data_IF_762387000228
#
_entry.id   IF_762387000228
#
_cell.length_a   1.000
_cell.length_b   1.000
_cell.length_c   1.000
_cell.angle_alpha   90.00
_cell.angle_beta   90.00
_cell.angle_gamma   90.00
#
_symmetry.space_group_name_H-M   'P 1'
#
loop_
_entity.id
_entity.type
_entity.pdbx_description
1 polymer ?
#
# COMPACT_ATOMS: atom_id res chain seq x y z
N UNK A 1 -12.53 3.63 -38.17
CA UNK A 1 -12.77 4.73 -37.66
C UNK A 1 -13.00 3.96 -35.28
N UNK A 2 -11.83 2.77 -35.13
CA UNK A 2 -11.78 2.39 -34.18
C UNK A 2 -10.86 2.92 -33.03
N UNK A 3 -9.96 4.15 -33.20
CA UNK A 3 -8.58 4.08 -32.54
C UNK A 3 -8.66 5.70 -31.44
N UNK A 4 -10.23 5.80 -31.86
CA UNK A 4 -10.70 7.31 -30.85
C UNK A 4 -11.01 6.71 -29.98
N UNK A 5 -12.04 5.64 -29.59
CA UNK A 5 -12.61 5.50 -28.72
C UNK A 5 -11.79 5.08 -27.26
N UNK A 6 -10.38 4.24 -28.13
CA UNK A 6 -9.73 3.46 -26.59
C UNK A 6 -9.11 4.48 -26.20
N UNK A 7 -8.58 5.57 -26.32
CA UNK A 7 -8.46 7.08 -26.22
C UNK A 7 -9.12 7.42 -25.18
N UNK A 8 -10.13 7.93 -25.53
CA UNK A 8 -11.23 8.59 -24.91
C UNK A 8 -11.33 7.13 -23.24
N UNK A 9 -11.67 5.88 -23.63
CA UNK A 9 -11.64 5.08 -22.33
C UNK A 9 -10.45 5.15 -21.56
N UNK A 10 -9.21 5.63 -22.37
CA UNK A 10 -8.46 5.39 -20.87
C UNK A 10 -8.12 6.80 -20.28
N UNK A 11 -8.42 7.97 -20.96
CA UNK A 11 -8.09 9.11 -20.39
C UNK A 11 -9.49 9.42 -19.30
N UNK A 12 -11.08 8.70 -19.64
CA UNK A 12 -12.27 8.81 -18.72
C UNK A 12 -12.08 8.03 -17.71
N UNK A 13 -10.95 6.56 -17.65
CA UNK A 13 -10.77 5.69 -16.75
C UNK A 13 -9.43 6.39 -15.73
N UNK A 14 -8.57 7.32 -16.14
CA UNK A 14 -7.89 8.37 -15.52
C UNK A 14 -8.47 9.12 -14.74
N UNK A 15 -9.33 9.89 -15.25
CA UNK A 15 -10.12 10.61 -14.84
C UNK A 15 -11.38 10.42 -13.57
N UNK A 16 -11.75 9.02 -13.70
CA UNK A 16 -12.43 8.55 -12.75
C UNK A 16 -11.66 7.90 -11.88
N UNK A 17 -10.34 7.10 -12.07
CA UNK A 17 -9.33 6.67 -10.76
C UNK A 17 -9.10 7.74 -9.90
N UNK A 18 -8.50 9.08 -10.80
CA UNK A 18 -8.17 10.12 -9.77
C UNK A 18 -8.82 11.07 -9.14
N UNK A 19 -10.19 10.98 -9.35
CA UNK A 19 -11.20 11.67 -8.68
C UNK A 19 -11.85 10.50 -7.30
N UNK A 20 -12.36 9.70 -7.90
CA UNK A 20 -12.53 8.23 -6.69
C UNK A 20 -11.91 7.31 -5.81
N UNK A 21 -11.04 7.43 -6.05
CA UNK A 21 -9.79 7.08 -5.39
C UNK A 21 -8.26 7.03 -4.71
N UNK A 22 -8.06 8.28 -4.99
CA UNK A 22 -6.83 8.88 -4.59
C UNK A 22 -6.85 9.14 -3.29
N UNK A 23 -5.91 8.84 -2.30
CA UNK A 23 -5.75 9.52 -1.16
C UNK A 23 -5.75 11.18 -0.81
N UNK A 24 -5.42 11.60 -2.01
CA UNK A 24 -5.09 13.23 -1.94
C UNK A 24 -6.09 13.93 -2.30
N UNK A 25 -7.52 13.03 -2.73
CA UNK A 25 -9.02 13.45 -3.14
C UNK A 25 -10.43 13.22 -2.47
N UNK A 26 -10.06 12.21 -2.08
CA UNK A 26 -11.15 11.55 -0.91
C UNK A 26 -11.28 11.91 0.26
N UNK A 27 -11.94 13.08 0.45
CA UNK A 27 -12.68 13.72 2.04
C UNK A 27 -13.10 12.53 3.58
N UNK A 28 -13.72 11.65 2.69
CA UNK A 28 -14.29 10.18 3.24
C UNK A 28 -12.61 9.42 3.93
N UNK A 29 -12.14 9.02 2.87
CA UNK A 29 -10.62 8.18 3.19
C UNK A 29 -9.52 8.92 4.65
N UNK A 30 -9.57 10.49 3.95
CA UNK A 30 -9.17 11.44 5.48
C UNK A 30 -9.50 11.44 6.44
N UNK A 31 -10.48 11.40 6.70
CA UNK A 31 -11.43 11.46 7.60
C UNK A 31 -12.01 10.42 8.55
N UNK A 32 -11.58 9.16 7.77
CA UNK A 32 -11.47 7.99 8.07
C UNK A 32 -10.05 7.81 9.06
N UNK A 33 -9.21 7.88 8.32
CA UNK A 33 -7.64 7.95 8.63
C UNK A 33 -7.63 9.41 10.02
N UNK A 34 -7.87 10.10 9.83
CA UNK A 34 -8.10 11.28 11.07
C UNK A 34 -8.67 10.56 12.65
N UNK A 35 -9.84 9.86 12.13
CA UNK A 35 -11.08 9.41 13.12
C UNK A 35 -9.60 7.91 14.06
N UNK A 36 -8.74 7.21 13.05
CA UNK A 36 -8.14 6.11 13.47
C UNK A 36 -7.08 6.71 14.10
N UNK A 37 -6.16 7.64 13.52
CA UNK A 37 -5.25 8.39 14.74
C UNK A 37 -5.61 8.51 15.72
N UNK A 38 -6.86 9.55 15.69
CA UNK A 38 -7.52 9.54 17.26
C UNK A 38 -7.81 8.49 18.24
N UNK A 39 -8.20 7.33 17.25
CA UNK A 39 -8.59 6.10 18.20
C UNK A 39 -7.33 5.72 18.84
N UNK A 40 -5.99 5.75 17.72
CA UNK A 40 -5.05 5.36 18.40
C UNK A 40 -4.17 6.11 19.45
N UNK A 41 -4.55 7.32 19.38
CA UNK A 41 -3.47 8.37 20.77
C UNK A 41 -4.45 8.21 21.44
N UNK A 42 -5.82 7.95 21.73
CA UNK A 42 -6.72 7.64 22.77
C UNK A 42 -6.31 5.77 23.49
N UNK A 43 -5.79 4.80 22.60
CA UNK A 43 -5.29 3.80 23.26
C UNK A 43 -3.97 4.05 24.30
N UNK A 44 -3.40 4.83 23.62
CA UNK A 44 -1.73 5.53 23.84
C UNK A 44 -1.65 5.85 25.15
N UNK A 45 -2.87 6.56 25.29
CA UNK A 45 -3.08 7.14 26.23
C UNK A 45 -3.49 6.67 27.75
N UNK A 46 -4.26 5.63 27.75
CA UNK A 46 -4.94 4.75 28.58
C UNK A 46 -3.79 3.89 28.75
N UNK A 47 -2.77 3.52 28.19
CA UNK A 47 -1.55 2.81 28.47
C UNK A 47 -0.29 3.57 29.28
N UNK A 48 -0.21 5.09 28.39
CA UNK A 48 1.04 5.58 28.90
C UNK A 48 0.99 6.32 30.62
N UNK A 49 -0.47 6.18 31.04
CA UNK A 49 -0.70 7.39 32.31
C UNK A 49 0.61 7.59 33.28
N UNK A 50 0.93 8.79 33.80
CA UNK A 50 2.28 8.90 34.75
C UNK A 50 1.63 8.58 35.82
N UNK A 51 1.93 7.32 36.30
CA UNK A 51 1.96 6.76 37.68
C UNK A 51 3.07 7.03 38.30
N UNK A 52 3.01 7.60 39.37
CA UNK A 52 3.76 7.70 40.33
C UNK A 52 4.68 6.29 41.37
N UNK A 53 3.97 5.09 41.20
CA UNK A 53 4.12 4.13 41.81
C UNK A 53 3.76 2.51 40.81
N UNK A 54 4.70 1.74 40.53
CA UNK A 54 4.00 0.44 40.60
C UNK A 54 3.03 -0.35 40.64
N UNK A 55 2.64 -0.07 41.81
CA UNK A 55 1.01 -0.39 42.05
C UNK A 55 -0.20 0.05 41.49
N UNK A 56 -0.12 1.75 41.64
CA UNK A 56 -0.81 2.30 41.04
C UNK A 56 -1.45 2.00 39.67
N UNK A 57 -0.26 1.99 39.08
CA UNK A 57 -0.20 1.41 37.55
C UNK A 57 -0.54 0.10 36.84
N UNK A 58 -0.34 -0.68 37.75
CA UNK A 58 -1.03 -2.41 37.28
C UNK A 58 -2.34 -1.90 38.24
N UNK A 59 -2.96 -1.52 39.44
CA UNK A 59 -4.22 -1.17 39.53
C UNK A 59 -5.32 -0.70 38.64
N UNK A 60 -4.43 0.49 37.89
CA UNK A 60 -5.59 1.25 36.86
C UNK A 60 -5.40 0.76 35.58
N UNK A 61 -4.50 -0.14 35.24
CA UNK A 61 -4.14 -1.17 34.13
C UNK A 61 -5.67 -2.07 34.06
N UNK A 62 -5.57 -2.52 35.47
CA UNK A 62 -6.99 -3.78 35.55
C UNK A 62 -8.02 -3.09 35.32
N UNK A 63 -8.50 -1.76 35.92
CA UNK A 63 -9.30 -0.58 35.64
C UNK A 63 -9.86 -0.43 33.81
N UNK A 64 -8.64 0.29 33.32
CA UNK A 64 -8.80 0.83 32.38
C UNK A 64 -8.40 -0.38 30.74
N UNK A 65 -8.68 -1.96 31.39
CA UNK A 65 -8.31 -3.13 30.68
C UNK A 65 -9.74 -3.13 29.93
N UNK A 66 -11.00 -3.03 30.43
CA UNK A 66 -12.09 -3.25 29.53
C UNK A 66 -12.48 -1.61 28.45
N UNK A 67 -12.25 -0.60 28.91
CA UNK A 67 -12.37 0.34 27.69
C UNK A 67 -10.93 0.55 26.46
N UNK A 68 -9.79 0.42 27.04
CA UNK A 68 -8.76 -0.31 26.12
C UNK A 68 -9.52 -1.81 25.16
N UNK A 69 -9.92 -2.99 25.78
CA UNK A 69 -10.08 -3.51 25.06
C UNK A 69 -11.56 -3.15 23.85
N UNK A 70 -12.53 -2.49 24.15
CA UNK A 70 -13.54 -1.93 23.23
C UNK A 70 -13.04 -0.99 22.47
N UNK A 71 -12.13 -0.50 22.83
CA UNK A 71 -11.37 0.56 22.03
C UNK A 71 -10.70 -0.53 20.37
N UNK A 72 -9.95 -1.29 20.68
CA UNK A 72 -9.16 -2.12 20.36
C UNK A 72 -10.43 -2.77 19.23
N UNK A 73 -11.44 -3.16 19.57
CA UNK A 73 -12.19 -4.08 18.89
C UNK A 73 -12.74 -3.38 17.83
N UNK A 74 -13.67 -2.05 18.36
CA UNK A 74 -13.86 -0.68 17.74
C UNK A 74 -12.90 -0.35 16.30
N UNK A 75 -11.59 -0.17 16.33
CA UNK A 75 -10.38 -0.11 15.74
C UNK A 75 -10.58 -1.23 14.94
N UNK A 76 -10.88 -2.43 15.29
CA UNK A 76 -10.45 -3.74 14.39
C UNK A 76 -12.05 -3.63 13.38
N UNK A 77 -12.91 -3.37 13.73
CA UNK A 77 -14.31 -3.12 13.46
C UNK A 77 -13.93 -2.16 12.03
N UNK A 78 -13.17 -1.23 12.75
CA UNK A 78 -13.28 0.13 11.18
C UNK A 78 -12.35 -0.49 10.08
N UNK A 79 -11.55 -0.66 10.54
CA UNK A 79 -10.28 -1.42 9.64
C UNK A 79 -10.87 -2.16 8.86
N UNK A 80 -11.53 -3.58 9.07
CA UNK A 80 -11.81 -4.55 8.18
C UNK A 80 -13.15 -4.00 7.24
N UNK A 81 -14.00 -2.69 7.98
CA UNK A 81 -14.80 -1.94 6.75
C UNK A 81 -14.30 -1.57 6.04
N UNK A 82 -12.95 -0.38 6.18
CA UNK A 82 -12.31 -0.21 5.53
C UNK A 82 -11.68 -1.11 3.95
N UNK A 83 -10.99 -1.76 4.90
CA UNK A 83 -10.97 -3.29 3.53
C UNK A 83 -11.96 -4.00 2.46
N UNK A 84 -13.01 -4.18 3.46
CA UNK A 84 -14.05 -4.46 2.62
C UNK A 84 -14.78 -3.55 1.70
N UNK A 85 -14.63 -1.97 1.81
CA UNK A 85 -14.88 -1.10 0.82
C UNK A 85 -13.85 -0.57 -0.14
N UNK A 86 -12.54 -0.65 0.29
CA UNK A 86 -11.11 -1.01 -0.61
C UNK A 86 -11.76 -2.24 -1.96
N UNK A 87 -11.87 -3.42 -1.31
CA UNK A 87 -12.38 -4.58 -1.89
C UNK A 87 -13.51 -4.66 -3.07
N UNK A 88 -14.20 -3.97 -2.94
CA UNK A 88 -15.41 -3.34 -3.00
C UNK A 88 -15.08 -2.64 -4.28
N UNK A 89 -14.96 -1.35 -3.97
CA UNK A 89 -14.34 -0.41 -5.10
C UNK A 89 -13.62 -0.91 -6.21
N UNK A 90 -12.33 -1.60 -5.71
CA UNK A 90 -11.81 -2.36 -7.05
C UNK A 90 -12.17 -3.49 -7.28
N UNK A 91 -12.90 -4.40 -6.87
CA UNK A 91 -13.97 -5.24 -7.81
C UNK A 91 -14.47 -4.79 -8.62
N UNK A 92 -15.33 -3.62 -8.39
CA UNK A 92 -16.21 -3.06 -9.25
C UNK A 92 -15.44 -2.20 -9.92
N UNK A 93 -14.37 -1.78 -10.07
CA UNK A 93 -13.57 -1.44 -10.93
C UNK A 93 -13.15 -2.48 -12.23
N UNK A 94 -12.30 -3.08 -11.85
CA UNK A 94 -12.58 -5.12 -12.26
C UNK A 94 -13.37 -5.42 -13.27
N UNK A 95 -14.99 -5.21 -12.64
CA UNK A 95 -16.14 -6.12 -13.55
C UNK A 95 -16.29 -4.69 -14.46
N UNK A 96 -16.60 -3.57 -14.37
CA UNK A 96 -16.35 -2.72 -15.49
C UNK A 96 -15.54 -2.38 -16.57
N UNK A 97 -14.16 -3.12 -16.53
CA UNK A 97 -13.45 -3.24 -17.33
C UNK A 97 -13.27 -4.19 -17.87
N UNK A 98 -14.30 -5.31 -17.45
CA UNK A 98 -14.29 -7.08 -17.78
C UNK A 98 -15.56 -6.51 -18.66
N UNK A 99 -16.66 -5.04 -18.78
CA UNK A 99 -17.67 -5.57 -19.37
C UNK A 99 -17.63 -4.66 -20.28
N UNK A 100 -16.36 -3.25 -20.24
CA UNK A 100 -15.99 -2.78 -21.22
C UNK A 100 -15.47 -3.60 -22.50
N UNK A 101 -14.20 -4.71 -21.94
CA UNK A 101 -13.32 -5.10 -22.94
C UNK A 101 -14.39 -6.13 -23.68
N UNK A 102 -15.75 -6.88 -23.04
CA UNK A 102 -16.70 -7.80 -23.69
C UNK A 102 -17.83 -7.00 -24.47
N UNK A 103 -18.10 -5.54 -23.98
CA UNK A 103 -19.05 -5.30 -24.97
C UNK A 103 -18.24 -4.27 -26.38
N UNK A 104 -16.93 -4.11 -26.31
CA UNK A 104 -16.16 -4.07 -27.11
C UNK A 104 -15.49 -4.92 -28.35
N UNK A 105 -15.86 -6.70 -28.10
CA UNK A 105 -15.18 -7.27 -28.37
C UNK A 105 -15.75 -8.25 -29.36
N UNK A 106 -17.07 -7.88 -29.17
CA UNK A 106 -18.89 -8.26 -30.05
C UNK A 106 -18.77 -7.37 -31.27
N UNK A 107 -17.46 -6.58 -31.37
CA UNK A 107 -17.70 -5.88 -32.86
C UNK A 107 -16.34 -6.34 -33.66
N UNK A 108 -15.84 -7.75 -34.44
CA UNK A 108 -16.47 -7.78 -36.30
C UNK A 108 -15.53 -8.76 -36.18
N UNK A 109 -15.98 -10.11 -37.35
CA UNK A 109 -15.92 -9.81 -38.12
C UNK A 109 -16.87 -9.60 -39.21
N UNK A 110 -17.15 -8.97 -40.16
CA UNK A 110 -18.19 -8.93 -41.26
C UNK A 110 -17.51 -9.99 -42.41
N UNK A 111 -17.25 -11.14 -42.33
CA UNK A 111 -17.60 -12.14 -43.44
C UNK A 111 -16.57 -11.61 -44.98
N UNK A 112 -15.31 -12.39 -44.95
CA UNK A 112 -14.99 -12.48 -46.68
C UNK A 112 -16.05 -12.80 -47.58
N UNK A 113 -16.31 -12.13 -48.40
CA UNK A 113 -16.96 -12.20 -49.50
C UNK A 113 -15.98 -11.70 -50.98
N UNK A 114 -15.22 -12.75 -51.51
CA UNK A 114 -14.73 -12.94 -52.71
C UNK A 114 -15.76 -12.52 -53.86
N UNK A 115 -15.59 -11.27 -54.84
CA UNK A 115 -16.37 -11.54 -55.92
C UNK A 115 -15.86 -10.50 -57.04
N UNK A 116 -14.70 -10.34 -57.66
CA UNK A 116 -14.33 -9.89 -58.97
C UNK A 116 -15.34 -9.59 -59.85
N UNK A 117 -15.08 -8.69 -60.48
CA UNK A 117 -13.84 -8.38 -61.63
C UNK A 117 -13.29 -6.99 -62.48
N UNK A 118 -13.20 -7.03 -63.00
CA UNK A 118 -12.49 -6.05 -64.03
C UNK A 118 -12.06 -4.66 -63.91
N UNK A 119 -10.95 -3.61 -63.99
CA UNK A 119 -10.57 -2.48 -65.30
C UNK A 119 -9.84 -1.91 -64.69
N UNK A 120 -8.56 -1.65 -65.13
CA UNK A 120 -7.54 -0.44 -65.46
C UNK A 120 -6.95 0.61 -64.70
N UNK A 121 -5.96 0.69 -65.61
CA UNK A 121 -4.92 2.09 -65.12
C UNK A 121 -3.79 2.09 -64.02
N UNK A 122 -2.80 2.09 -64.37
CA UNK A 122 -1.15 2.41 -63.99
C UNK A 122 -1.74 3.09 -63.46
N UNK A 123 -1.34 4.23 -62.42
CA UNK A 123 -0.58 5.32 -62.32
C UNK A 123 -0.22 5.27 -60.87
N UNK A 124 1.50 5.71 -60.91
CA UNK A 124 2.48 5.96 -60.40
C UNK A 124 2.64 5.78 -58.53
N UNK A 125 3.44 4.65 -58.31
CA UNK A 125 3.53 5.10 -57.04
C UNK A 125 4.56 6.49 -56.35
N UNK A 126 3.94 7.07 -55.74
CA UNK A 126 4.76 8.63 -54.98
C UNK A 126 4.68 7.46 -53.76
N UNK A 127 5.85 7.47 -52.90
CA UNK A 127 5.70 6.81 -51.70
C UNK A 127 5.08 8.66 -50.87
N UNK A 128 3.91 8.59 -50.29
CA UNK A 128 3.49 9.75 -49.83
C UNK A 128 3.08 9.07 -48.50
N UNK A 129 3.78 9.43 -47.47
CA UNK A 129 4.24 9.32 -45.99
C UNK A 129 3.46 10.49 -45.65
N UNK A 130 2.05 10.50 -45.35
CA UNK A 130 1.35 11.49 -44.20
C UNK A 130 0.43 11.00 -43.50
N UNK A 131 0.86 10.67 -42.41
CA UNK A 131 0.37 10.46 -40.98
C UNK A 131 1.22 10.34 -39.66
N UNK A 132 2.18 9.99 -39.89
CA UNK A 132 2.76 9.25 -38.84
C UNK A 132 3.80 10.54 -38.27
N UNK A 133 3.83 11.67 -37.97
CA UNK A 133 4.28 12.52 -36.81
C UNK A 133 3.35 12.27 -35.32
N UNK A 134 1.84 12.41 -35.48
CA UNK A 134 1.48 12.47 -34.31
C UNK A 134 1.54 11.36 -33.26
N UNK A 135 1.33 10.02 -33.97
CA UNK A 135 2.07 8.77 -33.15
C UNK A 135 2.92 8.66 -32.61
N UNK A 136 4.29 9.20 -33.35
CA UNK A 136 5.50 9.13 -33.09
C UNK A 136 5.82 10.18 -31.42
N UNK A 137 5.05 11.02 -31.77
CA UNK A 137 4.65 12.29 -30.98
C UNK A 137 4.32 11.46 -29.26
N UNK A 138 2.90 10.92 -29.39
CA UNK A 138 2.29 10.25 -28.29
C UNK A 138 2.93 8.96 -27.79
N UNK A 139 4.05 8.27 -28.54
CA UNK A 139 4.58 7.33 -28.18
C UNK A 139 6.09 7.94 -27.16
N UNK A 140 6.44 9.09 -27.79
CA UNK A 140 8.08 9.43 -26.86
C UNK A 140 7.02 10.30 -26.02
N UNK A 141 5.73 10.41 -25.78
CA UNK A 141 5.31 11.72 -24.70
C UNK A 141 5.23 9.92 -23.56
N UNK A 142 4.52 8.97 -23.87
CA UNK A 142 4.41 7.51 -23.22
C UNK A 142 5.66 6.80 -22.13
N UNK A 143 6.97 6.81 -23.25
CA UNK A 143 7.93 6.76 -23.20
C UNK A 143 8.74 7.63 -22.18
N UNK A 144 8.73 9.35 -21.89
CA UNK A 144 8.83 10.14 -21.12
C UNK A 144 8.56 9.56 -19.96
N UNK A 145 7.02 9.50 -20.33
CA UNK A 145 6.14 8.66 -18.54
C UNK A 145 6.38 8.00 -17.98
N UNK A 146 6.98 6.83 -18.69
CA UNK A 146 7.21 5.22 -17.83
C UNK A 146 8.90 5.39 -17.61
N UNK A 147 9.55 6.34 -18.03
CA UNK A 147 10.53 6.81 -17.82
C UNK A 147 11.08 7.33 -16.20
N UNK A 148 9.60 8.60 -16.12
CA UNK A 148 10.20 9.36 -14.83
C UNK A 148 9.10 8.71 -14.31
N UNK A 149 8.52 7.54 -14.46
CA UNK A 149 7.74 6.79 -13.23
C UNK A 149 8.54 5.72 -12.82
N UNK A 150 9.75 5.06 -13.76
CA UNK A 150 10.65 4.28 -13.35
C UNK A 150 11.82 4.62 -12.79
N UNK A 151 12.24 6.01 -12.43
CA UNK A 151 13.34 6.89 -11.70
C UNK A 151 12.70 6.98 -10.62
N UNK A 152 11.58 7.57 -10.05
CA UNK A 152 10.74 7.63 -9.11
C UNK A 152 11.24 6.12 -8.04
N UNK A 153 9.93 5.53 -8.90
CA UNK A 153 10.10 3.74 -8.31
C UNK A 153 11.63 3.73 -7.74
N UNK A 154 12.57 3.57 -8.91
CA UNK A 154 14.02 3.54 -8.44
C UNK A 154 14.37 4.49 -7.15
N UNK A 155 14.06 5.42 -7.22
CA UNK A 155 14.60 6.59 -5.78
C UNK A 155 13.64 5.90 -4.69
N UNK A 156 12.50 5.25 -4.46
CA UNK A 156 12.15 5.19 -3.84
C UNK A 156 12.46 3.68 -3.21
N UNK A 157 12.56 2.88 -4.02
CA UNK A 157 13.67 1.71 -3.36
C UNK A 157 14.52 2.01 -3.19
N UNK A 158 15.10 3.24 -3.58
CA UNK A 158 17.26 3.58 -3.08
C UNK A 158 16.98 4.09 -1.65
N UNK A 159 15.62 4.56 -1.24
CA UNK A 159 15.25 5.28 -0.05
C UNK A 159 15.01 4.01 0.88
N UNK A 160 14.16 3.37 0.55
CA UNK A 160 13.67 2.20 1.35
C UNK A 160 14.83 1.12 2.05
N UNK A 161 15.98 0.75 1.12
CA UNK A 161 16.99 0.12 1.03
C UNK A 161 18.06 1.09 2.50
N UNK A 162 18.04 2.27 2.27
CA UNK A 162 18.87 2.84 3.14
C UNK A 162 18.35 3.08 4.59
N UNK A 163 17.11 3.08 4.75
CA UNK A 163 15.75 3.03 5.95
C UNK A 163 16.08 1.47 6.83
N UNK A 164 16.21 0.63 5.45
CA UNK A 164 16.02 -0.93 6.28
C UNK A 164 17.65 -1.20 6.46
N UNK A 165 18.61 -1.13 6.03
CA UNK A 165 20.23 -0.62 6.31
C UNK A 165 20.47 -0.02 7.83
N UNK A 166 19.70 1.22 8.41
CA UNK A 166 19.81 1.68 9.70
C UNK A 166 18.72 1.19 10.25
N UNK A 167 18.22 0.50 9.87
CA UNK A 167 17.04 -0.09 11.06
C UNK A 167 17.59 -1.49 11.30
N UNK A 168 18.08 -2.20 10.53
CA UNK A 168 19.16 -3.58 10.74
C UNK A 168 20.13 -3.37 11.54
N UNK A 169 20.93 -2.00 11.64
CA UNK A 169 22.19 -1.67 12.43
C UNK A 169 21.75 -1.82 13.53
N UNK A 170 20.42 -0.86 14.19
CA UNK A 170 19.66 -0.47 15.22
C UNK A 170 19.40 -2.12 15.93
N UNK A 171 18.50 -2.45 15.30
CA UNK A 171 17.72 -3.78 15.93
C UNK A 171 19.25 -4.91 16.44
N UNK A 172 20.29 -4.51 15.73
CA UNK A 172 21.48 -5.89 15.69
C UNK A 172 22.36 -5.19 17.23
N UNK A 173 22.48 -3.37 17.61
CA UNK A 173 22.67 -3.08 18.62
C UNK A 173 21.75 -3.12 19.23
N UNK A 174 20.51 -3.19 19.66
CA UNK A 174 19.71 -3.56 21.24
C UNK A 174 19.86 -5.49 20.88
N UNK A 175 19.98 -6.12 20.27
CA UNK A 175 20.01 -7.72 20.93
C UNK A 175 21.21 -8.25 21.70
N UNK A 176 22.40 -7.25 20.71
CA UNK A 176 23.55 -7.46 21.28
C UNK A 176 23.14 -6.83 23.61
N UNK A 177 22.56 -5.96 23.23
CA UNK A 177 22.25 -4.99 24.42
C UNK A 177 21.63 -5.98 25.26
N UNK A 178 20.12 -7.02 24.30
CA UNK A 178 20.24 -7.80 25.38
C UNK A 178 20.28 -9.16 25.49
N UNK A 179 20.96 -9.43 25.21
CA UNK A 179 22.08 -10.36 24.87
C UNK A 179 23.04 -10.54 26.39
N UNK A 180 23.62 -8.93 26.14
CA UNK A 180 24.17 -8.93 27.73
C UNK A 180 23.50 -8.46 28.62
N UNK A 181 22.70 -8.30 28.80
CA UNK A 181 21.79 -8.07 30.03
C UNK A 181 21.18 -9.91 30.65
N UNK A 182 20.63 -10.54 29.78
CA UNK A 182 20.69 -12.10 29.98
C UNK A 182 21.83 -12.47 30.47
N UNK A 183 22.85 -11.88 30.07
CA UNK A 183 24.26 -12.71 30.37
C UNK A 183 24.39 -12.57 32.14
N UNK A 184 24.19 -11.09 32.37
CA UNK A 184 24.13 -10.11 33.84
C UNK A 184 22.63 -10.86 34.77
N UNK A 185 21.87 -10.91 34.02
CA UNK A 185 20.77 -11.12 34.97
C UNK A 185 21.20 -12.78 35.74
N UNK A 186 21.21 -13.82 34.54
CA UNK A 186 22.04 -14.82 34.77
C UNK A 186 23.01 -15.17 35.96
N UNK A 187 23.61 -14.40 35.82
CA UNK A 187 24.96 -14.43 36.86
C UNK A 187 24.59 -13.74 38.34
N UNK A 188 23.54 -13.09 38.14
CA UNK A 188 23.14 -12.63 39.53
C UNK A 188 22.31 -13.53 40.27
N UNK A 189 21.65 -14.21 39.14
CA UNK A 189 21.11 -15.42 40.15
C UNK A 189 21.80 -16.98 40.47
N UNK A 190 23.05 -16.61 39.97
CA UNK A 190 23.76 -17.90 40.43
C UNK A 190 24.55 -17.06 41.66
N UNK A 191 24.78 -15.89 41.71
CA UNK A 191 25.77 -15.32 43.18
C UNK A 191 24.01 -15.40 44.16
N UNK A 192 23.07 -15.34 44.09
CA UNK A 192 21.78 -15.32 45.14
C UNK A 192 22.00 -16.63 45.24
N UNK A 193 21.98 -18.05 44.66
CA UNK A 193 21.86 -19.40 44.43
C UNK A 193 23.02 -19.77 45.65
N UNK A 194 24.18 -19.39 45.55
CA UNK A 194 25.50 -19.19 45.78
C UNK A 194 25.50 -18.35 47.75
N UNK A 195 24.78 -17.57 47.65
CA UNK A 195 24.44 -16.76 49.26
C UNK A 195 23.49 -17.48 49.77
N UNK A 196 23.03 -18.14 49.41
CA UNK A 196 21.47 -18.74 49.91
C UNK A 196 22.09 -20.07 50.15
N UNK A 197 22.88 -20.83 49.96
CA UNK A 197 23.58 -21.86 49.78
C UNK A 197 24.47 -21.91 51.52
N UNK A 198 25.17 -20.92 51.37
CA UNK A 198 26.26 -20.27 52.56
C UNK A 198 25.18 -19.91 53.56
N UNK A 199 24.55 -19.23 53.83
CA UNK A 199 23.74 -19.13 54.89
C UNK A 199 22.89 -19.80 55.75
N UNK A 200 22.47 -21.12 54.34
CA UNK A 200 21.66 -22.33 55.05
C UNK A 200 23.13 -23.60 56.01
N UNK A 201 24.24 -23.21 55.72
CA UNK A 201 25.29 -24.00 55.92
C UNK A 201 26.10 -23.36 57.47
N UNK A 202 25.03 -22.05 57.90
CA UNK A 202 26.10 -21.16 58.86
C UNK A 202 25.00 -21.64 60.14
N UNK A 203 23.74 -22.17 60.00
CA UNK A 203 22.80 -22.10 61.19
C UNK A 203 22.77 -23.57 61.40
#
# INVERSE_FOLDING_TARGET
MATTLHSESRRLYSWWWDSHNSPKNSKWLQENLKDMDAKVKAMIKLIEEVADSFARRAEMYYKKRPELMKLVEEFYRAYHALVERYDHTTGELRQADRTMAEAFSNQVPFVLSDDSPSGSSVHECKPHMPEMPHRYKHCLEKISKLESELSCAQEEIRCLNSVVLIETAKLKSAEEKCVLLETSNQSLWLETENLVKKIAMKD
#
